data_IF_035454151486
#
_entry.id   IF_035454151486
#
_cell.length_a   1.000
_cell.length_b   1.000
_cell.length_c   1.000
_cell.angle_alpha   90.00
_cell.angle_beta   90.00
_cell.angle_gamma   90.00
#
_symmetry.space_group_name_H-M   'P 1'
#
loop_
_entity.id
_entity.type
_entity.pdbx_description
1 polymer ?
#
# COMPACT_ATOMS: atom_id res chain seq x y z
N UNK A 1 17.49 8.21 10.14
CA UNK A 1 15.99 8.60 9.88
C UNK A 1 15.25 10.20 9.18
N UNK A 2 15.62 10.45 7.93
CA UNK A 2 14.95 11.89 7.65
C UNK A 2 13.82 12.24 8.54
N UNK A 3 13.03 11.23 8.57
CA UNK A 3 11.53 11.63 9.02
C UNK A 3 11.22 10.58 10.61
N UNK A 4 11.99 11.19 11.36
CA UNK A 4 11.74 9.79 13.32
C UNK A 4 10.70 9.97 13.58
N UNK A 5 9.44 10.77 13.17
CA UNK A 5 8.06 10.56 13.50
C UNK A 5 7.51 9.59 12.42
N UNK A 6 7.13 9.33 11.27
CA UNK A 6 6.55 8.53 10.71
C UNK A 6 6.36 6.96 11.00
N UNK A 7 5.39 6.32 10.97
CA UNK A 7 5.48 5.20 10.84
C UNK A 7 5.06 4.35 9.09
N UNK A 8 5.95 3.37 8.89
CA UNK A 8 5.37 2.72 8.08
C UNK A 8 4.78 1.46 8.36
N UNK A 9 3.50 1.07 8.03
CA UNK A 9 2.90 0.60 7.15
C UNK A 9 2.62 -0.55 6.19
N UNK A 10 3.37 -1.41 6.10
CA UNK A 10 3.07 -2.80 4.92
C UNK A 10 1.78 -3.25 5.29
N UNK A 11 0.63 -2.70 4.38
CA UNK A 11 -0.79 -3.45 4.55
C UNK A 11 -0.94 -5.00 4.55
N UNK A 12 -0.28 -5.57 3.56
CA UNK A 12 -0.46 -6.92 3.28
C UNK A 12 0.15 -7.72 4.46
N UNK A 13 1.25 -7.22 5.15
CA UNK A 13 2.27 -8.15 6.07
C UNK A 13 1.51 -7.71 7.40
N UNK A 14 0.87 -6.64 7.24
CA UNK A 14 -0.15 -6.26 8.71
C UNK A 14 -1.54 -7.26 8.86
N UNK A 15 -2.44 -7.40 7.38
CA UNK A 15 -3.13 -8.22 7.12
C UNK A 15 -2.70 -10.11 7.24
N UNK A 16 -1.87 -10.18 6.75
CA UNK A 16 -1.16 -11.65 7.33
C UNK A 16 -1.28 -11.85 8.73
N UNK A 17 -0.43 -11.29 9.11
CA UNK A 17 -0.38 -10.64 11.06
C UNK A 17 -1.29 -10.97 11.65
N UNK A 18 -2.35 -10.17 11.40
CA UNK A 18 -3.85 -10.34 12.26
C UNK A 18 -4.54 -11.22 11.82
N UNK A 19 -4.49 -11.92 10.26
CA UNK A 19 -5.24 -13.22 9.83
C UNK A 19 -4.47 -14.51 10.99
N UNK A 20 -3.53 -14.35 10.97
CA UNK A 20 -2.53 -15.34 11.78
C UNK A 20 -2.99 -15.17 13.42
N UNK A 21 -2.92 -14.19 13.72
CA UNK A 21 -3.71 -13.74 15.45
C UNK A 21 -4.90 -14.76 15.45
N UNK A 22 -6.25 -13.93 14.78
CA UNK A 22 -7.19 -14.23 14.43
C UNK A 22 -8.10 -15.34 14.04
N UNK A 23 -7.19 -16.33 13.53
CA UNK A 23 -7.46 -17.23 13.26
C UNK A 23 -8.00 -18.93 14.36
N UNK A 24 -7.52 -18.53 15.80
CA UNK A 24 -7.86 -19.31 16.83
C UNK A 24 -8.99 -18.84 17.27
N UNK A 25 -9.54 -17.53 17.03
CA UNK A 25 -10.87 -17.43 17.66
C UNK A 25 -12.30 -17.76 17.02
N UNK A 26 -12.95 -18.72 17.87
CA UNK A 26 -14.34 -18.80 17.40
C UNK A 26 -15.20 -18.54 16.42
N UNK A 27 -15.70 -18.96 15.08
CA UNK A 27 -16.43 -18.06 14.77
C UNK A 27 -15.29 -16.76 13.79
N UNK A 28 -14.45 -16.68 13.60
CA UNK A 28 -13.71 -15.60 13.31
C UNK A 28 -13.59 -16.04 11.32
N UNK A 29 -14.61 -14.32 10.89
CA UNK A 29 -14.44 -14.47 9.50
C UNK A 29 -13.07 -14.67 8.91
N UNK A 30 -11.52 -14.45 9.92
CA UNK A 30 -10.44 -14.38 9.12
C UNK A 30 -10.25 -15.74 8.65
N UNK A 31 -10.68 -17.14 8.75
CA UNK A 31 -10.78 -18.35 8.32
C UNK A 31 -10.60 -18.16 6.58
N UNK A 32 -12.03 -17.16 6.20
CA UNK A 32 -12.07 -17.02 4.46
C UNK A 32 -10.51 -15.69 3.95
N UNK A 33 -10.40 -15.35 5.21
CA UNK A 33 -9.47 -14.01 4.74
C UNK A 33 -8.10 -14.63 4.65
N UNK A 34 -7.71 -15.56 5.23
CA UNK A 34 -6.75 -16.16 5.15
C UNK A 34 -6.64 -17.64 3.45
N UNK A 35 -7.49 -17.75 3.24
CA UNK A 35 -7.80 -18.27 2.18
C UNK A 35 -7.56 -17.55 1.12
N UNK A 36 -8.49 -16.33 1.11
CA UNK A 36 -7.81 -15.52 -0.14
C UNK A 36 -5.95 -15.02 0.00
N UNK A 37 -5.87 -14.99 0.91
CA UNK A 37 -4.23 -14.21 1.03
C UNK A 37 -3.73 -15.38 0.24
N UNK A 38 -3.68 -16.55 0.83
CA UNK A 38 -2.70 -17.62 0.12
C UNK A 38 -3.37 -17.97 -1.67
N UNK A 39 -4.61 -17.15 -2.09
CA UNK A 39 -4.63 -17.15 -3.20
C UNK A 39 -3.94 -15.86 -4.05
N UNK A 40 -3.85 -15.02 -3.51
CA UNK A 40 -3.10 -13.43 -3.67
C UNK A 40 -4.36 -12.85 -4.20
N UNK A 41 -5.65 -13.11 -3.48
CA UNK A 41 -6.77 -12.20 -4.12
C UNK A 41 -6.92 -11.07 -2.74
N UNK A 42 -8.05 -10.28 -2.87
CA UNK A 42 -8.53 -8.99 -2.61
C UNK A 42 -8.86 -9.82 -1.34
N UNK A 43 -9.10 -9.11 -0.13
CA UNK A 43 -9.60 -9.03 0.96
C UNK A 43 -11.16 -8.49 0.84
N UNK A 44 -12.11 -8.66 1.29
CA UNK A 44 -13.30 -8.15 2.07
C UNK A 44 -12.72 -6.08 2.59
N UNK A 45 -13.39 -5.11 1.41
CA UNK A 45 -12.87 -3.93 1.87
C UNK A 45 -13.12 -3.62 3.74
N UNK A 46 -14.09 -4.37 4.57
CA UNK A 46 -14.37 -4.14 5.77
C UNK A 46 -13.38 -4.78 6.54
N UNK A 47 -12.56 -5.67 6.50
CA UNK A 47 -11.82 -6.34 6.91
C UNK A 47 -10.32 -5.27 6.36
N UNK A 48 -10.26 -4.65 5.70
CA UNK A 48 -8.94 -3.83 5.04
C UNK A 48 -8.75 -2.47 5.82
N UNK A 49 -10.32 -2.05 5.73
CA UNK A 49 -10.05 -0.80 6.22
C UNK A 49 -10.46 -0.71 8.24
N UNK A 50 -10.96 -1.69 8.59
CA UNK A 50 -10.96 -2.18 9.98
C UNK A 50 -9.02 -2.00 10.39
N UNK A 51 -8.44 -3.29 10.00
CA UNK A 51 -7.38 -3.35 10.21
C UNK A 51 -6.40 -1.84 10.29
N UNK A 52 -6.37 -1.20 8.95
CA UNK A 52 -5.77 -0.01 9.16
C UNK A 52 -6.43 0.96 9.82
N UNK A 53 -7.48 0.90 10.39
CA UNK A 53 -7.77 1.82 11.32
C UNK A 53 -7.22 1.74 12.86
N UNK A 54 -7.35 0.54 12.97
CA UNK A 54 -6.43 -0.44 14.35
C UNK A 54 -5.23 0.22 14.61
N UNK A 55 -4.62 0.66 13.42
CA UNK A 55 -3.24 0.32 13.55
C UNK A 55 -3.00 2.01 13.00
N UNK A 56 -3.61 2.84 12.69
CA UNK A 56 -3.66 4.23 12.35
C UNK A 56 -3.68 5.03 14.53
N UNK A 57 -4.65 4.33 14.90
CA UNK A 57 -5.73 4.55 16.40
C UNK A 57 -4.42 4.11 17.55
N UNK A 58 -3.53 2.68 17.30
CA UNK A 58 -2.69 2.81 18.15
C UNK A 58 -1.55 3.64 18.33
N UNK A 59 -1.51 4.90 17.38
CA UNK A 59 -0.42 5.38 17.18
C UNK A 59 -1.05 6.96 17.09
N UNK A 60 -1.25 7.55 18.63
CA UNK A 60 -1.87 8.85 18.50
C UNK A 60 -0.33 10.43 17.84
N UNK A 61 0.41 10.05 18.64
CA UNK A 61 1.99 10.85 19.15
C UNK A 61 2.70 10.66 17.63
N UNK A 62 2.36 10.46 16.32
CA UNK A 62 3.11 10.29 15.15
C UNK A 62 2.98 11.40 14.24
N UNK A 63 3.60 11.85 13.57
CA UNK A 63 3.94 13.13 12.16
C UNK A 63 2.94 12.62 11.15
N UNK A 64 2.99 11.28 11.17
CA UNK A 64 2.67 10.75 9.66
C UNK A 64 2.42 9.32 9.70
N UNK A 65 1.84 8.80 8.46
CA UNK A 65 1.89 7.14 7.98
C UNK A 65 2.28 7.14 6.68
N UNK A 66 3.08 6.25 6.18
CA UNK A 66 3.47 5.57 5.14
C UNK A 66 2.48 4.50 5.03
N UNK A 67 1.67 4.26 4.27
CA UNK A 67 0.67 2.83 3.97
C UNK A 67 1.26 2.89 2.91
N UNK A 68 1.68 1.62 2.58
CA UNK A 68 2.40 0.72 1.65
C UNK A 68 1.19 -0.72 1.28
N UNK A 69 0.80 -0.26 -0.31
CA UNK A 69 -0.38 -1.43 -0.56
C UNK A 69 -1.83 -0.91 -0.58
N UNK A 70 -1.88 0.44 0.04
CA UNK A 70 -3.63 0.61 -0.01
C UNK A 70 -3.56 2.34 -0.39
N UNK A 71 -5.12 2.74 -1.87
CA UNK A 71 -5.65 1.93 -1.78
C UNK A 71 -5.25 1.19 -3.52
N UNK A 72 -6.17 0.21 -3.15
CA UNK A 72 -6.44 -0.54 -4.17
C UNK A 72 -7.79 -0.65 -4.90
N UNK A 73 -8.93 -0.62 -4.10
CA UNK A 73 -10.20 -0.39 -5.15
C UNK A 73 -10.72 0.72 -4.89
N UNK A 74 -11.98 0.83 -6.03
CA UNK A 74 -12.36 2.20 -5.52
C UNK A 74 -13.26 2.42 -3.94
N UNK A 75 -13.60 1.58 -3.88
CA UNK A 75 -14.58 1.22 -2.40
C UNK A 75 -13.46 1.49 -1.27
N UNK A 76 -12.54 0.93 -0.85
CA UNK A 76 -11.26 1.40 -0.48
C UNK A 76 -10.68 3.05 -0.33
N UNK A 77 -10.50 3.54 -1.22
CA UNK A 77 -10.75 4.99 -1.15
C UNK A 77 -11.29 6.02 -0.62
N UNK A 78 -12.80 5.45 -1.11
CA UNK A 78 -14.20 6.17 -0.96
C UNK A 78 -14.12 5.94 0.83
N UNK A 79 -14.14 4.51 1.13
CA UNK A 79 -14.22 4.49 3.07
C UNK A 79 -12.63 5.73 3.32
N UNK A 80 -11.33 5.07 2.73
CA UNK A 80 -10.27 6.21 2.98
C UNK A 80 -10.92 7.73 3.55
N UNK A 81 -11.90 8.09 2.37
CA UNK A 81 -12.11 9.78 2.34
C UNK A 81 -12.92 9.74 3.46
N UNK A 82 -13.91 8.98 3.60
CA UNK A 82 -15.17 8.65 4.86
C UNK A 82 -14.31 8.37 6.23
N UNK A 83 -13.77 7.84 6.63
CA UNK A 83 -13.19 7.33 7.78
C UNK A 83 -11.73 8.02 8.06
N UNK A 84 -10.99 8.31 7.10
CA UNK A 84 -9.33 9.56 7.60
C UNK A 84 -9.68 10.35 7.44
N UNK A 85 -10.22 10.94 6.10
CA UNK A 85 -11.40 12.47 5.81
C UNK A 85 -9.82 12.83 5.08
N UNK A 86 -10.11 13.80 4.00
CA UNK A 86 -9.29 13.74 2.48
C UNK A 86 -8.12 15.17 3.14
N UNK A 87 -8.55 15.74 3.90
CA UNK A 87 -7.76 17.01 4.59
C UNK A 87 -6.11 16.03 4.87
N UNK A 88 -6.24 14.51 5.48
CA UNK A 88 -5.14 14.10 6.49
C UNK A 88 -4.57 12.92 5.14
N UNK A 89 -4.80 12.52 3.79
CA UNK A 89 -4.62 12.20 3.05
C UNK A 89 -3.82 13.05 2.13
N UNK A 90 -2.44 13.36 2.09
CA UNK A 90 -1.49 14.45 1.86
C UNK A 90 -0.88 14.13 0.14
N UNK A 91 -1.20 12.60 -0.46
CA UNK A 91 -0.77 12.34 -1.32
C UNK A 91 -0.43 10.38 -1.62
N UNK A 92 -0.87 10.03 -2.41
CA UNK A 92 -0.61 8.70 -3.07
C UNK A 92 0.65 8.52 -4.30
N UNK A 93 1.46 7.77 -3.96
CA UNK A 93 2.38 7.96 -4.96
C UNK A 93 2.47 6.34 -5.72
N UNK A 94 2.13 6.73 -7.12
CA UNK A 94 2.29 5.83 -7.76
C UNK A 94 3.69 5.64 -8.72
N UNK A 95 4.14 4.84 -8.79
CA UNK A 95 5.67 4.08 -9.25
C UNK A 95 4.94 3.58 -10.77
N UNK A 96 5.85 4.16 -11.83
CA UNK A 96 4.98 3.93 -13.35
C UNK A 96 6.13 3.24 -13.79
N UNK A 97 5.97 1.91 -14.04
CA UNK A 97 6.88 0.51 -14.19
C UNK A 97 6.23 -0.11 -14.95
N UNK A 98 6.81 -0.44 -16.28
CA UNK A 98 6.64 -1.70 -17.17
C UNK A 98 5.73 -2.93 -16.27
N UNK A 99 5.63 -3.23 -17.50
CA UNK A 99 4.80 -4.85 -17.32
C UNK A 99 6.17 -5.60 -17.39
N UNK A 100 6.66 -5.16 -18.41
CA UNK A 100 7.98 -6.59 -18.70
C UNK A 100 9.28 -6.13 -17.58
N UNK A 101 9.48 -5.10 -17.59
CA UNK A 101 10.18 -4.85 -16.28
C UNK A 101 9.73 -5.20 -14.93
N UNK A 102 8.65 -5.16 -14.44
CA UNK A 102 7.58 -5.73 -13.45
C UNK A 102 8.02 -6.99 -13.51
N UNK A 103 7.75 -8.27 -14.51
CA UNK A 103 7.83 -9.17 -14.63
C UNK A 103 9.14 -9.44 -14.24
N UNK A 104 10.28 -9.30 -14.57
CA UNK A 104 11.78 -9.46 -14.91
C UNK A 104 11.65 -9.08 -13.41
N UNK A 105 11.54 -8.11 -12.76
CA UNK A 105 12.31 -8.26 -11.19
C UNK A 105 11.72 -9.07 -10.19
N UNK A 106 9.96 -9.43 -10.56
CA UNK A 106 9.40 -10.57 -9.96
C UNK A 106 10.17 -11.45 -9.92
N UNK A 107 10.42 -12.20 -11.39
CA UNK A 107 10.96 -13.62 -11.75
C UNK A 107 12.32 -13.75 -11.17
N UNK A 108 13.10 -12.62 -10.99
CA UNK A 108 14.66 -12.53 -9.83
C UNK A 108 14.52 -13.12 -8.84
N UNK A 109 13.28 -12.27 -8.12
CA UNK A 109 13.19 -12.66 -6.47
C UNK A 109 12.27 -14.10 -6.39
N UNK A 110 11.96 -14.59 -7.50
CA UNK A 110 11.24 -15.91 -7.40
C UNK A 110 12.70 -17.08 -7.42
N UNK A 111 13.04 -16.33 -8.54
CA UNK A 111 14.66 -17.92 -8.75
C UNK A 111 15.86 -17.44 -7.25
N UNK A 112 15.70 -15.95 -6.66
CA UNK A 112 16.30 -16.26 -5.42
C UNK A 112 15.90 -17.06 -4.24
N UNK A 113 14.61 -17.07 -4.02
CA UNK A 113 13.99 -17.91 -3.44
C UNK A 113 14.14 -19.22 -3.32
N UNK A 114 13.67 -19.89 -5.10
CA UNK A 114 13.80 -21.23 -5.01
C UNK A 114 15.21 -21.84 -4.51
N UNK A 115 15.96 -21.40 -4.47
CA UNK A 115 17.03 -22.15 -3.98
C UNK A 115 17.12 -22.55 -2.48
N UNK A 116 16.16 -21.36 -1.65
CA UNK A 116 15.82 -22.04 -0.40
C UNK A 116 14.99 -22.88 -0.25
N UNK A 117 14.21 -23.37 -1.58
CA UNK A 117 13.18 -24.79 -1.29
C UNK A 117 11.44 -23.87 -1.00
N UNK A 118 10.57 -23.34 -2.22
CA UNK A 118 9.69 -23.99 -2.01
C UNK A 118 8.33 -23.36 -3.25
N UNK A 119 7.83 -24.23 -3.92
CA UNK A 119 6.33 -23.30 -4.65
C UNK A 119 6.47 -22.60 -5.73
N UNK A 120 5.78 -23.10 -6.89
CA UNK A 120 4.69 -22.49 -7.65
C UNK A 120 4.60 -21.60 -7.68
N UNK A 121 5.22 -19.97 -8.12
CA UNK A 121 4.80 -18.64 -7.58
C UNK A 121 4.67 -17.76 -9.15
N UNK A 122 4.82 -18.33 -10.33
CA UNK A 122 4.53 -18.25 -11.42
C UNK A 122 3.27 -17.77 -11.61
N UNK A 123 2.14 -18.28 -11.78
CA UNK A 123 0.56 -17.73 -11.45
C UNK A 123 0.08 -16.88 -10.64
N UNK A 124 1.14 -16.10 -9.82
CA UNK A 124 0.77 -14.97 -8.44
C UNK A 124 1.43 -13.90 -9.48
N UNK A 125 2.20 -13.88 -10.14
CA UNK A 125 2.90 -12.40 -10.91
C UNK A 125 1.80 -11.86 -11.44
N UNK A 126 1.11 -12.74 -12.38
CA UNK A 126 0.18 -12.41 -13.70
C UNK A 126 -1.35 -11.76 -12.67
N UNK A 127 -1.59 -12.97 -11.80
CA UNK A 127 -2.49 -12.00 -10.64
C UNK A 127 -2.53 -10.93 -10.53
N UNK A 128 -1.07 -10.56 -9.35
CA UNK A 128 -0.64 -9.50 -9.30
C UNK A 128 -0.69 -8.11 -9.93
N UNK A 129 -0.15 -8.54 -11.38
CA UNK A 129 -0.47 -7.56 -12.65
C UNK A 129 -2.04 -7.35 -13.50
N UNK A 130 -2.54 -8.36 -12.86
CA UNK A 130 -4.03 -7.99 -13.36
C UNK A 130 -4.54 -7.31 -12.61
N UNK A 131 -4.72 -7.86 -11.36
CA UNK A 131 -5.61 -6.55 -10.26
C UNK A 131 -5.12 -5.45 -10.05
N UNK A 132 -3.45 -5.09 -10.40
CA UNK A 132 -3.29 -4.17 -10.45
C UNK A 132 -3.96 -2.98 -11.68
N UNK A 133 -3.96 -3.64 -13.07
CA UNK A 133 -4.41 -3.07 -14.42
C UNK A 133 -5.92 -2.82 -14.30
N UNK A 134 -6.61 -3.93 -13.41
CA UNK A 134 -7.99 -3.92 -13.93
C UNK A 134 -8.57 -3.24 -12.76
N UNK A 135 -7.69 -3.27 -11.45
CA UNK A 135 -8.56 -2.27 -10.43
C UNK A 135 -7.84 -1.19 -9.73
N UNK A 136 -6.79 -1.38 -9.66
CA UNK A 136 -5.66 -0.24 -8.88
C UNK A 136 -5.79 1.29 -10.08
N UNK A 137 -5.33 0.91 -11.33
CA UNK A 137 -5.33 1.61 -12.13
C UNK A 137 -6.50 2.84 -12.31
N UNK A 138 -7.48 1.99 -12.36
CA UNK A 138 -8.88 2.93 -12.64
C UNK A 138 -9.15 3.55 -11.00
N UNK A 139 -8.22 3.23 -9.90
CA UNK A 139 -8.58 4.46 -8.81
C UNK A 139 -7.67 5.54 -8.65
N UNK A 140 -6.39 5.04 -9.48
CA UNK A 140 -5.38 6.08 -9.71
C UNK A 140 -6.26 7.38 -10.46
N UNK A 141 -7.39 7.13 -11.31
CA UNK A 141 -8.22 8.16 -12.08
C UNK A 141 -8.88 9.29 -11.13
N UNK A 142 -9.33 8.89 -9.71
CA UNK A 142 -10.12 8.93 -9.06
C UNK A 142 -9.14 9.97 -8.07
N UNK A 143 -8.07 9.09 -7.86
CA UNK A 143 -6.94 9.90 -7.03
C UNK A 143 -6.55 11.21 -7.82
N UNK A 144 -6.11 11.22 -9.10
CA UNK A 144 -5.72 12.02 -9.76
C UNK A 144 -6.76 13.25 -9.64
N UNK A 145 -8.12 12.98 -9.92
CA UNK A 145 -9.06 13.85 -10.02
C UNK A 145 -9.24 14.99 -8.78
N UNK A 146 -8.42 14.12 -7.57
CA UNK A 146 -8.64 14.91 -6.56
C UNK A 146 -7.58 15.42 -6.05
N UNK A 147 -6.29 15.82 -7.16
CA UNK A 147 -5.53 15.94 -6.95
C UNK A 147 -4.22 15.48 -5.93
N UNK A 148 -4.62 14.27 -5.74
CA UNK A 148 -3.62 13.39 -4.87
C UNK A 148 -2.35 12.67 -5.07
N UNK A 149 -2.95 12.29 -6.67
CA UNK A 149 -1.97 11.20 -7.06
C UNK A 149 -0.55 12.02 -7.66
N UNK A 150 0.44 11.55 -7.09
CA UNK A 150 2.23 11.48 -8.11
C UNK A 150 2.61 10.70 -8.83
N UNK A 151 2.95 10.78 -9.59
CA UNK A 151 3.68 9.59 -10.37
C UNK A 151 4.89 9.92 -10.06
N UNK A 152 5.90 8.95 -10.13
CA UNK A 152 7.10 8.46 -10.31
C UNK A 152 7.56 7.76 -11.00
N UNK A 153 8.77 7.34 -11.71
CA UNK A 153 9.38 6.56 -12.52
C UNK A 153 9.82 5.51 -11.66
N UNK A 154 9.83 4.36 -11.78
CA UNK A 154 10.30 3.13 -11.38
C UNK A 154 10.85 2.17 -11.99
N UNK A 155 11.56 2.96 -12.62
CA UNK A 155 12.51 2.04 -13.53
C UNK A 155 13.96 2.62 -13.51
N UNK A 156 13.83 4.24 -13.04
CA UNK A 156 15.10 4.53 -12.32
C UNK A 156 15.91 3.77 -11.47
N UNK A 157 17.28 4.29 -11.32
CA UNK A 157 17.77 3.48 -10.04
C UNK A 157 17.49 3.93 -8.45
N UNK A 158 17.82 2.84 -8.00
CA UNK A 158 17.18 3.04 -6.40
C UNK A 158 17.44 4.40 -5.65
N UNK A 159 18.91 5.09 -5.81
CA UNK A 159 19.04 6.37 -5.60
C UNK A 159 18.10 7.27 -5.70
N UNK A 160 18.10 7.46 -7.14
CA UNK A 160 16.60 8.39 -8.04
C UNK A 160 15.67 8.24 -7.33
N UNK A 161 15.10 7.18 -7.34
CA UNK A 161 13.81 7.12 -6.84
C UNK A 161 13.81 7.33 -5.03
N UNK A 162 14.83 7.37 -4.71
CA UNK A 162 14.97 7.95 -3.05
C UNK A 162 14.76 9.11 -3.37
N UNK A 163 15.35 9.52 -3.95
CA UNK A 163 15.44 11.14 -4.24
C UNK A 163 14.11 12.02 -4.10
N UNK A 164 13.89 11.63 -5.49
CA UNK A 164 12.20 11.56 -6.04
C UNK A 164 11.06 11.55 -4.83
N UNK A 165 11.19 10.17 -4.44
CA UNK A 165 10.33 10.83 -3.02
C UNK A 165 10.59 11.73 -1.69
N UNK A 166 11.73 11.69 -1.20
CA UNK A 166 12.11 12.81 -0.22
C UNK A 166 12.05 13.96 -1.01
N UNK A 167 11.79 14.40 -1.86
CA UNK A 167 12.02 15.79 -2.42
C UNK A 167 10.11 16.33 -2.47
N UNK A 168 9.46 15.08 -2.59
CA UNK A 168 7.88 14.74 -2.66
C UNK A 168 7.71 14.68 -1.00
N UNK A 169 7.99 14.39 -0.14
CA UNK A 169 7.74 14.63 1.50
C UNK A 169 8.18 15.61 1.77
N UNK A 170 9.31 15.97 1.46
CA UNK A 170 10.09 17.45 1.94
C UNK A 170 8.78 18.71 1.48
N UNK A 171 8.24 18.35 0.27
CA UNK A 171 7.07 19.34 -0.35
C UNK A 171 5.93 19.50 0.89
N UNK A 172 5.69 18.13 0.82
CA UNK A 172 3.85 17.98 1.55
C UNK A 172 4.12 18.64 3.13
N UNK A 173 5.49 18.26 3.31
CA UNK A 173 5.64 18.20 4.93
C UNK A 173 6.08 20.05 5.22
N UNK A 174 6.69 20.95 4.41
CA UNK A 174 7.12 22.12 4.83
C UNK A 174 6.06 22.67 4.26
N UNK A 175 4.35 22.43 3.30
CA UNK A 175 3.41 23.32 2.90
C UNK A 175 2.82 23.39 4.35
N UNK A 176 3.16 22.53 5.65
CA UNK A 176 2.44 22.98 6.69
C UNK A 176 3.26 24.05 7.63
N UNK A 177 4.04 24.60 7.68
CA UNK A 177 5.14 25.37 8.16
C UNK A 177 4.74 26.84 7.69
N UNK A 178 3.81 26.90 6.45
CA UNK A 178 3.39 28.46 5.83
C UNK A 178 1.75 29.03 6.73
N UNK A 179 1.32 27.74 6.98
CA UNK A 179 0.01 28.13 8.11
C UNK A 179 -0.21 29.09 8.76
N UNK A 180 0.16 29.77 9.36
CA UNK A 180 -0.03 30.91 10.54
C UNK A 180 -1.23 30.93 10.33
N UNK A 181 -1.65 30.22 11.57
CA UNK A 181 -2.81 30.67 12.44
C UNK A 181 -3.57 32.08 12.33
N UNK A 182 -4.91 32.32 11.86
CA UNK A 182 -5.37 33.36 12.14
C UNK A 182 -6.91 33.11 12.23
#
# INVERSE_FOLDING_TARGET
MHYPKFIYVNLPDLLKTRAINEQNQQQSRWHEAIQKLNNRELLPNDIVLETLLLKLNQHSDVDGFVIDGYPKTETQYLDLKKHVGMDRLKCVILLDISEDYSRQRLSERISHRDEVGNNNESDSIDCCISIFKNQTLQVCKIIDDDEKLRVIDGELNNDEILEDILELFDQMISNKLVGEFT
#
